data_IF_298320433380
#
_entry.id   IF_298320433380
#
_cell.length_a   1.000
_cell.length_b   1.000
_cell.length_c   1.000
_cell.angle_alpha   90.00
_cell.angle_beta   90.00
_cell.angle_gamma   90.00
#
_symmetry.space_group_name_H-M   'P 1'
#
loop_
_entity.id
_entity.type
_entity.pdbx_description
1 polymer ?
#
# COMPACT_ATOMS: atom_id res chain seq x y z
N UNK A 1 -13.96 31.94 -11.39
CA UNK A 1 -12.92 31.41 -10.76
C UNK A 1 -13.47 31.64 -9.59
N UNK A 2 -13.28 30.03 -8.95
CA UNK A 2 -14.05 29.65 -7.68
C UNK A 2 -12.73 29.79 -6.76
N UNK A 3 -14.02 30.19 -5.58
CA UNK A 3 -12.97 30.85 -4.37
C UNK A 3 -12.48 29.97 -3.64
N UNK A 4 -11.40 29.63 -3.27
CA UNK A 4 -11.34 28.40 -2.34
C UNK A 4 -10.19 28.18 -1.35
N UNK A 5 -9.99 28.03 -0.55
CA UNK A 5 -9.12 27.86 0.56
C UNK A 5 -8.28 26.90 1.05
N UNK A 6 -6.99 26.72 1.04
CA UNK A 6 -6.12 25.76 1.51
C UNK A 6 -5.59 26.09 2.81
N UNK A 7 -5.66 25.00 3.65
CA UNK A 7 -5.32 25.34 4.91
C UNK A 7 -4.41 24.00 5.63
N UNK A 8 -3.35 24.30 5.91
CA UNK A 8 -2.61 22.89 6.93
C UNK A 8 -3.06 22.56 7.89
N UNK A 9 -3.44 21.66 8.50
CA UNK A 9 -4.53 21.17 9.65
C UNK A 9 -3.59 19.92 9.99
N UNK A 10 -2.11 19.45 9.57
CA UNK A 10 -1.56 18.14 9.96
C UNK A 10 -1.25 18.45 11.66
N UNK A 11 -1.14 19.27 11.78
CA UNK A 11 -0.82 19.56 13.52
C UNK A 11 -1.93 19.93 14.29
N UNK A 12 -3.11 20.34 13.67
CA UNK A 12 -4.00 20.29 14.57
C UNK A 12 -4.83 18.48 14.92
N UNK A 13 -4.86 18.07 14.09
CA UNK A 13 -5.33 16.23 14.28
C UNK A 13 -3.81 15.38 14.61
N UNK A 14 -4.79 13.81 14.94
CA UNK A 14 -4.37 12.80 15.12
C UNK A 14 -5.14 12.07 14.25
N UNK A 15 -4.37 10.92 14.16
CA UNK A 15 -5.12 9.57 12.86
C UNK A 15 -3.89 8.58 13.03
N UNK A 16 -4.80 7.67 12.73
CA UNK A 16 -4.50 6.43 13.07
C UNK A 16 -4.85 5.34 12.02
N UNK A 17 -4.50 3.69 11.56
CA UNK A 17 -5.34 3.04 11.20
C UNK A 17 -5.72 1.77 11.96
N UNK A 18 -6.93 1.05 11.73
CA UNK A 18 -7.22 -0.24 12.13
C UNK A 18 -7.38 -1.28 11.32
N UNK A 19 -6.00 -2.31 11.03
CA UNK A 19 -6.15 -3.00 9.79
C UNK A 19 -6.05 -4.14 10.24
N UNK A 20 -6.52 -5.69 9.02
CA UNK A 20 -7.00 -6.82 9.31
C UNK A 20 -7.95 -7.54 9.26
N UNK A 21 -8.08 -8.75 9.32
CA UNK A 21 -8.92 -9.51 9.52
C UNK A 21 -10.42 -9.12 10.58
N UNK A 22 -9.91 -8.56 11.69
CA UNK A 22 -10.86 -8.16 12.81
C UNK A 22 -10.57 -6.89 13.30
N UNK A 23 -10.61 -6.04 12.27
CA UNK A 23 -10.51 -4.63 12.37
C UNK A 23 -11.98 -4.07 11.99
N UNK A 24 -12.99 -4.80 11.77
CA UNK A 24 -14.53 -3.88 11.25
C UNK A 24 -15.09 -4.39 12.91
N UNK A 25 -14.41 -5.45 14.07
CA UNK A 25 -15.11 -5.72 15.11
C UNK A 25 -13.92 -4.81 16.39
N UNK A 26 -12.92 -4.14 15.79
CA UNK A 26 -12.44 -2.85 16.71
C UNK A 26 -13.04 -1.74 16.15
N UNK A 27 -13.19 -1.66 15.60
CA UNK A 27 -14.56 -0.56 14.90
C UNK A 27 -15.98 -0.42 15.72
N UNK A 28 -16.73 -1.64 15.57
CA UNK A 28 -17.92 -1.90 16.25
C UNK A 28 -17.27 -2.23 18.09
N UNK A 29 -16.44 -2.09 18.90
CA UNK A 29 -16.16 -1.91 19.97
C UNK A 29 -16.22 -0.20 20.53
N UNK A 30 -15.35 0.66 19.28
CA UNK A 30 -15.39 1.71 19.48
C UNK A 30 -16.62 2.39 19.15
N UNK A 31 -17.47 2.24 18.22
CA UNK A 31 -18.74 2.96 18.04
C UNK A 31 -20.39 2.09 17.69
N UNK A 32 -20.90 2.27 18.22
CA UNK A 32 -22.15 1.93 17.70
C UNK A 32 -22.61 1.79 16.48
N UNK A 33 -21.70 2.71 15.74
CA UNK A 33 -22.04 2.77 13.89
C UNK A 33 -21.99 1.26 13.51
N UNK A 34 -22.51 0.27 13.15
CA UNK A 34 -22.39 -0.81 12.62
C UNK A 34 -21.04 -0.88 11.38
N UNK A 35 -19.80 -1.32 11.39
CA UNK A 35 -18.47 -1.31 10.21
C UNK A 35 -19.22 -1.38 8.81
N UNK A 36 -20.56 -2.66 8.70
CA UNK A 36 -20.98 -2.40 7.36
C UNK A 36 -21.41 -1.68 6.75
N UNK A 37 -21.55 0.07 7.73
CA UNK A 37 -22.03 1.16 7.03
C UNK A 37 -20.86 2.32 7.08
N UNK A 38 -19.74 1.81 7.15
CA UNK A 38 -18.19 2.39 6.57
C UNK A 38 -18.30 1.49 5.59
N UNK A 39 -18.39 1.93 4.63
CA UNK A 39 -18.43 1.16 3.28
C UNK A 39 -16.94 1.88 2.61
N UNK A 40 -15.68 1.22 2.28
CA UNK A 40 -14.67 1.83 1.48
C UNK A 40 -15.26 2.96 0.87
N UNK A 41 -14.09 3.73 1.27
CA UNK A 41 -14.19 5.47 0.27
C UNK A 41 -14.94 5.87 1.33
N UNK A 42 -16.16 6.09 2.17
CA UNK A 42 -17.07 6.71 2.50
C UNK A 42 -16.42 7.18 4.19
N UNK A 43 -16.76 8.50 4.04
CA UNK A 43 -16.20 8.97 5.37
C UNK A 43 -17.49 9.35 6.40
N UNK A 44 -17.42 8.88 7.93
CA UNK A 44 -18.75 9.32 8.88
C UNK A 44 -18.32 9.98 10.03
N UNK A 45 -18.44 11.23 10.17
CA UNK A 45 -17.87 11.40 11.67
C UNK A 45 -19.08 10.69 12.77
N UNK A 46 -18.70 10.24 13.71
CA UNK A 46 -19.07 9.56 14.97
C UNK A 46 -18.60 10.00 16.00
N UNK A 47 -19.24 9.81 17.40
CA UNK A 47 -18.77 10.13 18.71
C UNK A 47 -18.40 8.77 19.25
N UNK A 48 -17.38 8.42 19.77
CA UNK A 48 -16.17 7.64 20.46
C UNK A 48 -16.32 8.00 22.32
N UNK A 49 -17.04 7.24 22.56
CA UNK A 49 -16.81 7.61 24.42
C UNK A 49 -16.58 9.35 24.79
N UNK A 50 -18.06 10.02 23.78
CA UNK A 50 -17.93 11.43 23.94
C UNK A 50 -17.10 12.44 23.04
N UNK A 51 -15.80 11.86 22.39
CA UNK A 51 -15.30 12.43 21.85
C UNK A 51 -15.26 12.58 20.11
N UNK A 52 -15.31 13.59 19.34
CA UNK A 52 -16.22 13.56 18.05
C UNK A 52 -14.64 12.83 16.97
N UNK A 53 -14.92 12.11 16.32
CA UNK A 53 -14.17 11.52 14.93
C UNK A 53 -14.46 11.33 13.71
N UNK A 54 -13.57 11.38 12.77
CA UNK A 54 -14.10 10.65 11.65
C UNK A 54 -13.25 9.11 11.44
N UNK A 55 -13.86 8.53 10.74
CA UNK A 55 -14.14 6.94 10.46
C UNK A 55 -14.05 6.83 9.13
N UNK A 56 -13.10 6.66 8.15
CA UNK A 56 -13.47 6.25 6.73
C UNK A 56 -12.72 4.83 6.05
N UNK A 57 -13.40 4.18 5.69
CA UNK A 57 -13.05 2.90 5.11
C UNK A 57 -12.18 2.92 3.98
N UNK A 58 -11.16 2.67 4.19
CA UNK A 58 -10.15 2.13 2.91
C UNK A 58 -10.08 0.86 2.03
N UNK A 59 -10.38 1.49 1.00
CA UNK A 59 -9.99 0.08 -0.67
C UNK A 59 -8.73 -0.37 -0.98
N UNK A 60 -7.23 0.03 -0.36
CA UNK A 60 -6.34 0.11 -0.81
C UNK A 60 -5.78 -1.24 -1.01
N UNK A 61 -6.21 -2.01 -0.34
CA UNK A 61 -5.77 -3.78 -0.30
C UNK A 61 -6.45 -4.51 0.04
N UNK A 62 -6.57 -5.93 0.13
CA UNK A 62 -7.03 -6.91 0.35
C UNK A 62 -7.37 -7.11 2.27
N UNK A 63 -6.77 -6.40 2.77
CA UNK A 63 -7.03 -6.32 4.26
C UNK A 63 -8.29 -5.43 4.67
N UNK A 64 -9.37 -5.71 5.26
CA UNK A 64 -10.56 -4.68 5.74
C UNK A 64 -9.62 -3.37 6.67
N UNK A 65 -9.63 -2.38 6.21
CA UNK A 65 -8.85 -1.11 7.10
C UNK A 65 -9.78 0.20 6.78
N UNK A 66 -9.70 0.81 8.29
CA UNK A 66 -10.43 1.89 9.07
C UNK A 66 -9.18 3.10 9.27
N UNK A 67 -9.24 4.38 8.67
CA UNK A 67 -8.69 4.72 9.16
C UNK A 67 -9.78 5.78 10.36
N UNK A 68 -9.07 6.31 11.46
CA UNK A 68 -9.51 7.12 12.68
C UNK A 68 -9.37 8.54 12.56
N UNK A 69 -9.74 9.67 12.10
CA UNK A 69 -8.94 10.92 12.51
C UNK A 69 -9.64 11.84 13.69
N UNK A 70 -9.19 12.29 14.34
CA UNK A 70 -9.68 13.34 15.42
C UNK A 70 -8.55 14.31 15.49
N UNK A 71 -9.05 15.14 16.41
CA UNK A 71 -8.59 16.53 17.16
C UNK A 71 -7.06 15.91 18.06
N UNK A 72 -5.59 16.33 18.16
CA UNK A 72 -4.51 15.98 18.41
C UNK A 72 -4.70 15.25 19.47
N UNK A 73 -5.21 15.82 20.76
CA UNK A 73 -5.60 15.14 22.24
C UNK A 73 -7.13 13.88 22.34
N UNK A 74 -7.64 14.24 21.51
CA UNK A 74 -8.49 13.25 21.38
C UNK A 74 -7.59 11.72 20.70
N UNK A 75 -7.00 12.30 19.45
CA UNK A 75 -6.36 10.77 18.81
C UNK A 75 -6.07 10.05 19.79
N UNK A 76 -4.85 10.40 20.63
CA UNK A 76 -4.18 9.92 21.41
C UNK A 76 -5.41 8.76 22.30
N UNK A 77 -6.74 9.17 22.81
CA UNK A 77 -7.43 8.51 23.76
C UNK A 77 -8.28 7.36 22.89
N UNK A 78 -8.31 7.92 21.90
CA UNK A 78 -8.87 6.95 20.57
C UNK A 78 -7.92 5.93 20.58
N UNK A 79 -6.59 5.99 20.08
CA UNK A 79 -5.88 5.34 19.87
C UNK A 79 -5.78 3.96 20.94
N UNK A 80 -5.98 4.51 22.31
CA UNK A 80 -5.57 3.52 23.18
C UNK A 80 -6.67 2.87 23.32
N UNK A 81 -7.67 3.60 23.36
CA UNK A 81 -9.29 2.48 23.21
C UNK A 81 -9.43 1.79 22.06
N UNK A 82 -8.73 2.02 20.78
CA UNK A 82 -8.60 0.91 19.26
C UNK A 82 -7.43 -0.09 19.76
N UNK A 83 -6.77 0.38 20.73
CA UNK A 83 -5.49 -1.09 20.97
C UNK A 83 -6.58 -1.77 22.28
N UNK A 84 -7.00 -1.63 23.14
CA UNK A 84 -7.78 -2.35 24.07
C UNK A 84 -8.36 -3.30 23.53
N UNK A 85 -9.63 -2.81 22.67
CA UNK A 85 -10.36 -3.52 21.61
C UNK A 85 -9.49 -4.65 21.26
N UNK A 86 -8.53 -3.92 20.27
CA UNK A 86 -7.61 -4.76 19.53
C UNK A 86 -6.98 -6.34 20.51
N UNK A 87 -6.65 -5.70 21.37
CA UNK A 87 -5.59 -6.66 22.47
C UNK A 87 -7.21 -8.05 23.00
N UNK A 88 -8.23 -7.47 23.64
CA UNK A 88 -9.18 -8.37 23.46
C UNK A 88 -9.68 -9.83 22.59
N UNK A 89 -9.38 -9.04 21.29
CA UNK A 89 -9.51 -10.05 20.14
C UNK A 89 -8.00 -10.36 19.02
N UNK A 90 -6.58 -10.69 20.33
CA UNK A 90 -5.63 -10.89 19.86
C UNK A 90 -4.52 -9.62 19.50
N UNK A 91 -5.03 -9.24 18.68
CA UNK A 91 -4.64 -8.20 17.98
C UNK A 91 -3.22 -7.11 19.11
N UNK A 92 -2.65 -5.76 18.82
CA UNK A 92 -2.20 -5.28 19.17
C UNK A 92 -1.46 -4.17 18.25
N UNK A 93 -1.18 -3.13 19.07
CA UNK A 93 -0.25 -1.83 18.05
C UNK A 93 1.04 -2.11 17.86
N UNK A 94 0.92 -1.95 15.95
CA UNK A 94 1.40 -1.73 15.14
C UNK A 94 2.71 -0.64 14.81
N UNK A 95 4.22 -0.78 14.77
CA UNK A 95 4.63 0.50 14.01
C UNK A 95 4.77 0.56 12.65
N UNK A 96 5.48 1.33 12.16
CA UNK A 96 6.13 1.90 10.59
C UNK A 96 6.84 0.52 9.99
N UNK A 97 7.69 -0.31 10.63
CA UNK A 97 8.09 -1.16 9.91
C UNK A 97 7.10 -2.89 9.82
N UNK A 98 6.25 -2.78 10.71
CA UNK A 98 5.29 -3.70 10.63
C UNK A 98 4.37 -3.07 9.03
N UNK A 99 3.63 -2.25 9.53
CA UNK A 99 2.91 -1.40 8.31
C UNK A 99 3.86 -1.79 6.71
N UNK A 100 5.03 -1.38 6.67
CA UNK A 100 6.05 -1.78 5.61
C UNK A 100 6.02 -3.00 5.13
N UNK A 101 6.02 -4.19 6.17
CA UNK A 101 6.08 -5.50 5.77
C UNK A 101 4.61 -5.75 5.29
N UNK A 102 3.68 -5.52 5.79
CA UNK A 102 2.03 -5.43 5.58
C UNK A 102 1.89 -4.97 4.19
N UNK A 103 2.09 -4.10 3.36
CA UNK A 103 1.92 -3.47 2.70
C UNK A 103 2.60 -4.02 1.56
N UNK A 104 3.85 -4.43 1.83
CA UNK A 104 4.68 -5.40 0.39
C UNK A 104 4.07 -6.66 0.53
N UNK A 105 3.63 -7.54 1.78
CA UNK A 105 2.84 -8.52 1.49
C UNK A 105 1.53 -8.21 0.59
N UNK A 106 0.55 -7.28 0.70
CA UNK A 106 -0.51 -6.84 0.29
C UNK A 106 -0.30 -6.52 -1.25
N UNK A 107 0.73 -6.12 -1.41
CA UNK A 107 1.07 -5.87 -2.75
C UNK A 107 0.88 -4.28 -3.34
N UNK A 108 1.01 -3.54 -2.10
CA UNK A 108 0.64 -2.40 -2.02
C UNK A 108 1.65 -1.20 -2.08
N UNK A 109 1.60 -0.23 -3.25
CA UNK A 109 2.93 0.62 -3.56
C UNK A 109 2.46 1.92 -2.26
N UNK A 110 3.83 2.46 -2.06
CA UNK A 110 3.65 3.80 -1.59
C UNK A 110 4.24 5.09 -2.14
N UNK A 111 4.11 6.41 -1.91
CA UNK A 111 4.73 7.48 -2.26
C UNK A 111 5.80 7.34 -2.17
N UNK A 112 6.52 6.93 -1.69
CA UNK A 112 8.31 7.21 -1.12
C UNK A 112 8.94 5.96 -2.13
N UNK A 113 7.94 4.90 -2.46
CA UNK A 113 8.91 3.85 -2.93
C UNK A 113 8.14 3.31 -4.62
N UNK A 114 7.26 3.39 -4.36
CA UNK A 114 6.89 2.90 -6.08
C UNK A 114 5.97 3.49 -7.05
N UNK A 115 5.59 4.49 -6.51
CA UNK A 115 4.64 5.58 -6.41
C UNK A 115 5.59 6.90 -7.08
N UNK A 116 6.80 7.23 -7.38
CA UNK A 116 7.85 8.21 -8.08
C UNK A 116 7.65 8.41 -9.30
N UNK A 117 8.64 9.67 -9.77
CA UNK A 117 8.07 10.26 -11.27
C UNK A 117 8.39 9.20 -12.39
N UNK A 118 9.25 8.50 -11.87
CA UNK A 118 9.71 6.88 -12.26
C UNK A 118 8.84 6.53 -13.36
N UNK A 119 7.14 6.21 -12.82
CA UNK A 119 6.67 4.99 -13.23
C UNK A 119 5.16 6.06 -13.31
N UNK A 120 4.23 5.29 -14.17
CA UNK A 120 2.87 5.63 -14.47
C UNK A 120 2.16 4.81 -13.49
N UNK A 121 0.48 5.61 -13.48
CA UNK A 121 0.01 4.75 -13.12
C UNK A 121 -0.71 3.73 -13.65
N UNK A 122 -0.36 3.16 -14.55
CA UNK A 122 -0.60 1.64 -15.20
C UNK A 122 0.48 1.11 -15.24
N UNK A 123 1.78 1.68 -14.98
CA UNK A 123 2.48 0.36 -14.76
C UNK A 123 2.41 0.39 -13.01
N UNK A 124 2.11 1.20 -12.30
CA UNK A 124 1.71 0.54 -11.18
C UNK A 124 0.38 -0.18 -10.55
N UNK A 125 -0.21 -0.43 -11.58
CA UNK A 125 -1.61 -1.16 -11.63
C UNK A 125 -2.51 -0.75 -11.03
N UNK A 126 -2.73 0.74 -11.12
CA UNK A 126 -3.25 1.97 -10.54
C UNK A 126 -4.89 1.52 -11.78
N UNK A 127 -5.24 0.98 -12.65
CA UNK A 127 -6.11 0.99 -13.11
C UNK A 127 -7.56 1.55 -12.53
N UNK A 128 -7.77 1.17 -11.30
CA UNK A 128 -9.02 1.59 -10.65
C UNK A 128 -9.10 3.01 -10.35
N UNK A 129 -7.85 3.72 -10.41
CA UNK A 129 -7.52 5.04 -9.89
C UNK A 129 -7.77 6.05 -10.84
N UNK A 130 -7.60 5.43 -11.83
CA UNK A 130 -7.63 6.32 -13.44
C UNK A 130 -9.62 6.26 -13.73
N UNK A 131 -9.86 7.63 -14.05
CA UNK A 131 -11.03 7.58 -14.86
C UNK A 131 -10.70 8.51 -16.58
N UNK A 132 -10.94 7.31 -17.08
CA UNK A 132 -10.35 7.89 -18.33
C UNK A 132 -12.16 8.93 -19.16
N UNK A 133 -13.37 9.09 -18.57
CA UNK A 133 -14.53 9.47 -18.56
C UNK A 133 -14.80 10.90 -17.92
N UNK A 134 -13.99 10.73 -16.66
CA UNK A 134 -14.46 12.23 -15.86
C UNK A 134 -13.36 13.14 -16.92
N UNK A 135 -13.97 15.04 -16.54
CA UNK A 135 -13.92 16.03 -17.08
C UNK A 135 -12.16 16.07 -16.94
N UNK A 136 -11.82 16.73 -18.03
CA UNK A 136 -10.29 17.25 -17.97
C UNK A 136 -9.63 17.14 -16.77
N UNK A 137 -8.28 16.65 -16.44
CA UNK A 137 -7.46 16.60 -15.38
C UNK A 137 -5.92 16.36 -15.78
N UNK A 138 -5.30 16.84 -14.79
CA UNK A 138 -3.07 17.06 -14.95
C UNK A 138 -2.91 15.63 -15.46
N UNK A 139 -2.58 15.64 -16.63
CA UNK A 139 -2.23 14.15 -16.97
C UNK A 139 -3.07 13.44 -18.04
N UNK A 140 -3.89 13.65 -18.03
CA UNK A 140 -4.91 12.84 -18.30
C UNK A 140 -4.90 12.14 -20.32
N UNK A 141 -4.23 13.38 -21.22
CA UNK A 141 -3.69 12.86 -22.15
C UNK A 141 -2.36 11.96 -22.50
N UNK A 142 -1.94 12.18 -21.82
CA UNK A 142 -0.42 10.87 -21.50
C UNK A 142 -0.88 9.68 -21.18
N UNK A 143 -2.33 9.83 -19.79
CA UNK A 143 -2.64 8.41 -19.35
C UNK A 143 -3.74 7.69 -19.99
N UNK A 144 -4.23 8.43 -20.97
CA UNK A 144 -5.22 7.72 -22.07
C UNK A 144 -4.60 7.61 -23.45
N UNK A 145 -3.27 8.06 -23.72
CA UNK A 145 -2.51 7.70 -24.95
C UNK A 145 -1.53 6.47 -24.81
N UNK A 146 -1.21 6.17 -23.49
CA UNK A 146 -0.46 5.01 -23.00
C UNK A 146 -1.45 3.55 -23.34
N UNK A 147 -2.90 4.44 -22.51
CA UNK A 147 -3.87 3.19 -22.86
C UNK A 147 -4.59 2.94 -24.07
N UNK A 148 -4.53 3.72 -25.02
CA UNK A 148 -5.29 3.52 -26.61
C UNK A 148 -3.89 2.81 -26.91
N UNK A 149 -3.04 2.75 -26.84
CA UNK A 149 -1.84 2.59 -27.85
C UNK A 149 -0.94 1.17 -27.21
N UNK A 150 -1.66 0.70 -26.01
CA UNK A 150 -0.89 -0.23 -25.54
C UNK A 150 0.27 -0.36 -25.24
N UNK A 151 0.68 1.00 -24.25
CA UNK A 151 2.38 0.62 -24.57
C UNK A 151 3.18 0.94 -23.13
N UNK A 152 2.52 0.47 -22.26
CA UNK A 152 3.03 0.18 -21.24
C UNK A 152 4.27 -0.89 -21.11
N UNK A 153 4.90 -0.61 -20.96
CA UNK A 153 6.18 -1.19 -21.10
C UNK A 153 7.37 -1.70 -19.96
N UNK A 154 6.31 -1.39 -18.88
CA UNK A 154 6.57 -2.30 -17.10
C UNK A 154 5.67 -2.36 -16.20
N UNK A 155 5.45 -3.32 -15.47
CA UNK A 155 3.99 -3.77 -14.49
C UNK A 155 4.96 -3.50 -12.67
N UNK A 156 4.33 -3.02 -12.15
CA UNK A 156 4.51 -3.44 -10.63
C UNK A 156 4.27 -4.97 -10.38
N UNK A 157 5.20 -5.86 -9.45
CA UNK A 157 5.29 -7.32 -9.51
C UNK A 157 5.47 -7.20 -7.76
N UNK A 158 5.56 -8.73 -7.44
CA UNK A 158 5.88 -9.06 -6.16
C UNK A 158 6.66 -9.73 -6.90
N UNK A 159 8.08 -10.42 -5.59
CA UNK A 159 9.09 -11.28 -5.76
C UNK A 159 9.52 -11.60 -4.71
N UNK A 160 9.82 -13.19 -4.78
CA UNK A 160 10.00 -14.05 -3.62
C UNK A 160 11.67 -14.06 -4.01
N UNK A 161 12.41 -14.07 -2.45
CA UNK A 161 13.70 -14.19 -2.84
C UNK A 161 14.18 -15.29 -1.81
N UNK A 162 13.60 -16.13 -1.28
CA UNK A 162 14.12 -16.94 -0.70
C UNK A 162 14.70 -16.68 1.14
N UNK A 163 15.59 -17.16 1.56
CA UNK A 163 16.23 -16.89 2.71
C UNK A 163 17.29 -15.37 2.59
N UNK A 164 17.72 -14.88 1.36
CA UNK A 164 18.23 -13.14 1.58
C UNK A 164 17.82 -12.58 2.29
N UNK A 165 18.99 -11.62 2.35
CA UNK A 165 18.46 -10.51 3.16
C UNK A 165 17.90 -9.49 2.15
N UNK A 166 17.19 -8.59 2.53
CA UNK A 166 16.57 -7.98 1.76
C UNK A 166 17.16 -7.01 1.28
N UNK A 167 17.31 -6.89 0.01
CA UNK A 167 18.03 -6.03 -1.11
C UNK A 167 17.67 -4.78 -0.91
N UNK A 168 18.31 -3.74 -1.15
CA UNK A 168 18.26 -2.67 -0.92
C UNK A 168 17.25 -1.88 -2.13
N UNK A 169 17.31 -0.60 -1.67
CA UNK A 169 16.00 0.33 -3.16
C UNK A 169 16.48 0.60 -4.33
N UNK A 170 16.26 -0.10 -5.38
CA UNK A 170 17.36 0.29 -6.77
C UNK A 170 17.59 -0.53 -6.89
N UNK A 171 17.90 -2.25 -6.52
CA UNK A 171 18.65 -3.36 -6.81
C UNK A 171 18.03 -3.28 -8.44
N UNK A 172 18.99 -4.15 -9.30
CA UNK A 172 18.86 -4.04 -10.72
C UNK A 172 18.47 -5.61 -10.84
N UNK A 173 16.81 -5.77 -11.65
CA UNK A 173 16.51 -7.13 -11.83
C UNK A 173 17.36 -7.53 -13.61
N UNK A 174 17.42 -8.48 -13.49
CA UNK A 174 17.63 -9.59 -14.87
C UNK A 174 16.90 -10.54 -14.86
N UNK A 175 16.79 -10.70 -16.49
CA UNK A 175 16.17 -11.60 -16.50
C UNK A 175 16.57 -12.18 -17.57
N UNK A 176 17.07 -13.41 -17.93
CA UNK A 176 18.40 -14.01 -19.05
C UNK A 176 19.39 -13.34 -19.39
N UNK A 177 19.76 -12.88 -18.14
CA UNK A 177 21.46 -12.22 -17.89
C UNK A 177 21.33 -10.55 -18.50
N UNK A 178 20.16 -10.14 -18.47
CA UNK A 178 20.14 -8.39 -19.39
C UNK A 178 18.71 -8.19 -18.09
N UNK A 179 19.13 -6.71 -18.47
CA UNK A 179 18.33 -6.08 -17.33
C UNK A 179 16.92 -6.21 -17.72
N UNK A 180 16.58 -5.94 -16.55
CA UNK A 180 14.82 -6.21 -17.24
C UNK A 180 13.82 -5.49 -15.99
N UNK A 181 14.35 -4.41 -15.17
CA UNK A 181 13.81 -3.98 -14.22
C UNK A 181 14.65 -3.53 -12.59
N UNK A 182 13.59 -2.78 -12.14
CA UNK A 182 14.37 -2.56 -10.60
C UNK A 182 13.53 -2.74 -9.48
N UNK A 183 14.05 -3.27 -8.47
CA UNK A 183 13.20 -3.71 -7.17
C UNK A 183 13.24 -2.18 -6.59
N UNK A 184 11.80 -2.21 -5.93
CA UNK A 184 11.66 -1.16 -5.01
C UNK A 184 11.24 -1.01 -3.85
N UNK A 185 11.31 -2.03 -3.33
CA UNK A 185 10.83 -2.37 -1.83
C UNK A 185 11.35 -3.75 -1.50
N UNK A 186 11.71 -3.90 -0.78
CA UNK A 186 12.14 -5.48 0.26
C UNK A 186 12.11 -5.55 1.84
N UNK A 187 11.82 -6.57 2.56
CA UNK A 187 11.42 -6.91 3.71
C UNK A 187 11.60 -8.42 4.05
N UNK A 188 11.93 -8.75 5.12
CA UNK A 188 11.88 -10.54 5.87
C UNK A 188 10.06 -10.08 5.92
N UNK A 189 9.57 -10.98 5.54
CA UNK A 189 8.24 -11.61 5.82
C UNK A 189 8.17 -12.57 6.51
N UNK A 190 7.32 -12.58 7.93
CA UNK A 190 7.03 -13.86 8.92
C UNK A 190 6.10 -14.86 7.95
N UNK A 191 5.09 -13.87 7.85
CA UNK A 191 3.86 -14.59 7.02
C UNK A 191 4.31 -15.18 6.05
N UNK A 192 5.29 -14.85 4.90
CA UNK A 192 5.57 -15.65 3.77
C UNK A 192 6.70 -16.94 4.12
N UNK A 193 7.63 -16.68 5.53
CA UNK A 193 8.86 -17.60 5.56
C UNK A 193 10.24 -16.71 5.26
N UNK A 194 9.63 -15.99 4.18
CA UNK A 194 11.05 -15.81 3.38
C UNK A 194 10.95 -13.83 3.06
N UNK A 195 12.02 -13.59 2.35
CA UNK A 195 12.42 -12.17 1.81
C UNK A 195 11.30 -12.03 0.61
N UNK A 196 10.58 -10.84 0.17
CA UNK A 196 9.81 -10.52 -0.49
C UNK A 196 10.23 -9.19 -0.52
N UNK A 197 9.15 -8.89 -2.12
CA UNK A 197 9.80 -7.59 -2.45
C UNK A 197 8.66 -6.92 -3.55
N UNK A 198 8.91 -5.63 -3.69
CA UNK A 198 7.92 -5.10 -4.97
C UNK A 198 8.96 -4.76 -6.15
N UNK A 199 8.83 -4.57 -7.09
CA UNK A 199 8.98 -3.89 -8.53
C UNK A 199 8.85 -3.61 -9.23
N UNK A 200 9.53 -3.21 -10.37
CA UNK A 200 8.76 -2.74 -11.81
C UNK A 200 9.43 -3.70 -12.61
N UNK A 201 9.01 -4.51 -13.23
CA UNK A 201 9.80 -5.37 -14.65
C UNK A 201 8.88 -5.31 -15.68
N UNK A 202 9.63 -5.27 -17.04
CA UNK A 202 9.35 -5.53 -18.54
C UNK A 202 8.16 -6.70 -18.63
N UNK A 203 7.17 -6.38 -19.16
CA UNK A 203 5.97 -7.02 -19.32
C UNK A 203 6.39 -7.91 -19.84
N UNK A 204 7.43 -8.28 -20.42
CA UNK A 204 7.97 -9.81 -21.13
C UNK A 204 8.22 -10.75 -20.09
N UNK A 205 8.48 -10.64 -19.07
CA UNK A 205 9.24 -11.41 -18.02
C UNK A 205 7.82 -11.06 -16.65
N UNK A 206 6.95 -10.46 -16.95
CA UNK A 206 5.49 -9.78 -15.49
C UNK A 206 5.09 -11.48 -15.01
N UNK A 207 5.49 -12.14 -15.89
CA UNK A 207 4.53 -13.73 -15.54
C UNK A 207 4.75 -14.18 -14.03
N UNK A 208 3.57 -14.71 -13.39
CA UNK A 208 4.33 -14.99 -12.05
C UNK A 208 5.23 -16.53 -12.25
N UNK A 209 5.73 -16.71 -11.61
CA UNK A 209 6.91 -17.95 -11.57
C UNK A 209 8.12 -17.75 -12.62
N UNK A 210 8.32 -16.54 -13.16
CA UNK A 210 9.21 -16.30 -14.21
C UNK A 210 10.69 -15.91 -13.11
N UNK A 211 11.90 -16.79 -13.48
CA UNK A 211 12.82 -16.82 -12.87
C UNK A 211 13.92 -15.80 -12.91
N UNK A 212 14.30 -14.92 -12.10
CA UNK A 212 14.96 -13.32 -12.20
C UNK A 212 16.26 -13.50 -11.26
N UNK A 213 17.26 -12.55 -11.85
CA UNK A 213 18.30 -12.13 -10.27
C UNK A 213 18.54 -10.47 -10.00
N UNK A 214 18.24 -10.69 -9.02
CA UNK A 214 18.55 -9.31 -8.25
C UNK A 214 19.66 -9.16 -8.41
N UNK A 215 20.35 -7.87 -8.76
CA UNK A 215 22.12 -7.71 -8.67
C UNK A 215 21.94 -5.89 -7.39
N UNK A 216 22.59 -6.00 -6.27
CA UNK A 216 22.96 -5.34 -5.63
C UNK A 216 23.84 -4.31 -5.97
N UNK A 217 23.29 -2.98 -5.73
CA UNK A 217 24.54 -1.61 -6.63
C UNK A 217 25.46 -1.93 -6.08
N UNK A 218 26.16 -2.38 -4.95
CA UNK A 218 27.53 -2.25 -4.58
C UNK A 218 28.14 -3.52 -4.29
N UNK A 219 27.77 -4.63 -4.88
CA UNK A 219 28.51 -5.79 -4.88
C UNK A 219 28.05 -6.54 -5.67
N UNK A 220 28.98 -7.77 -6.91
CA UNK A 220 28.66 -8.45 -7.99
C UNK A 220 27.75 -9.47 -7.40
N UNK A 221 27.19 -9.72 -5.91
CA UNK A 221 25.97 -10.63 -5.52
C UNK A 221 25.33 -10.35 -6.62
N UNK A 222 24.60 -11.48 -6.74
CA UNK A 222 23.51 -11.98 -7.46
C UNK A 222 22.27 -12.75 -6.73
N UNK A 223 21.29 -12.38 -6.27
CA UNK A 223 20.37 -12.96 -5.30
C UNK A 223 18.98 -13.61 -6.24
N UNK A 224 18.83 -15.20 -6.29
CA UNK A 224 18.03 -15.57 -7.32
C UNK A 224 16.77 -15.36 -6.89
N UNK A 225 15.89 -14.63 -7.73
CA UNK A 225 14.40 -14.54 -7.03
C UNK A 225 13.46 -14.91 -8.03
N UNK A 226 11.86 -15.26 -7.61
CA UNK A 226 10.80 -15.56 -8.86
C UNK A 226 9.44 -14.16 -8.50
N UNK A 227 9.26 -13.97 -9.61
CA UNK A 227 8.03 -12.99 -10.37
C UNK A 227 6.25 -14.02 -9.38
N UNK A 228 6.32 -13.19 -8.88
CA UNK A 228 4.86 -13.32 -8.29
C UNK A 228 3.47 -12.24 -8.67
N UNK A 229 2.33 -13.15 -8.51
CA UNK A 229 1.41 -12.16 -8.19
C UNK A 229 1.28 -11.24 -7.37
N UNK A 230 0.33 -10.19 -7.17
CA UNK A 230 -0.06 -9.41 -6.06
C UNK A 230 -1.46 -9.90 -5.92
N UNK A 231 -1.75 -9.72 -4.27
CA UNK A 231 -1.21 -9.77 -3.31
C UNK A 231 -0.14 -11.11 -3.24
N UNK A 232 1.20 -10.45 -2.77
CA UNK A 232 2.41 -10.97 -2.80
C UNK A 232 2.04 -12.43 -1.56
N UNK A 233 1.28 -12.01 -0.41
CA UNK A 233 0.99 -13.08 0.25
C UNK A 233 -0.53 -12.82 0.11
N UNK A 234 -0.89 -13.99 0.07
CA UNK A 234 -3.09 -14.01 -0.53
C UNK A 234 -3.33 -13.76 1.10
#
# INVERSE_FOLDING_TARGET
>A
MDQVALTDITGEGGAFRVTGPLAPQVIRALTDVPASAIEPHRALGIVIGGIEATVMGEEAGPRPTFQVIADAPAASELFHMAVSAARALHGGPAGEEARNIMRIEDGLPEGSAELTEDYNPWEARLDAAISLTKGCYLGQEVVARLNTYDKVSKRLVGFRMGEAQPPPAGSRILADGREAGTLTSAVRSLAAGETIGLGYIRIAHEEPGTEVEIVLPDQDGRIPARVTSLPVVP
#
